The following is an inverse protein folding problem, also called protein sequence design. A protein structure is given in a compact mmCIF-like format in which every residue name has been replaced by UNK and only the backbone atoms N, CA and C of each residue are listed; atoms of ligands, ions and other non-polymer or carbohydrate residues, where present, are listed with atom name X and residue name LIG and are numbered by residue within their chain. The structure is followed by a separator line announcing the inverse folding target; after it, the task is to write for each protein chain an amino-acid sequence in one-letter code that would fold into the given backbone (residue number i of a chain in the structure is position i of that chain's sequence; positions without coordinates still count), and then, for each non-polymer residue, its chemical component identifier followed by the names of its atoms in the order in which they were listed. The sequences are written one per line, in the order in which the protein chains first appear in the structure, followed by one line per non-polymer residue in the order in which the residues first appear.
data_IF_077960781746
#
_entry.id   IF_077960781746
#
_cell.length_a   1.000
_cell.length_b   1.000
_cell.length_c   1.000
_cell.angle_alpha   90.00
_cell.angle_beta   90.00
_cell.angle_gamma   90.00
#
_symmetry.space_group_name_H-M   'P 1'
#
loop_
_entity.id
_entity.type
_entity.pdbx_description
1 polymer ?
#
# COMPACT_ATOMS: atom_id res chain seq x y z
N UNK A 1 -11.06 -24.98 1.19
CA UNK A 1 -10.03 -23.92 0.74
C UNK A 1 -10.36 -23.07 -0.56
N UNK A 2 -10.39 -21.80 -0.34
CA UNK A 2 -10.69 -21.06 -1.19
C UNK A 2 -9.58 -21.22 -2.52
N UNK A 3 -9.89 -21.74 -3.79
CA UNK A 3 -8.93 -22.09 -5.17
C UNK A 3 -8.72 -20.68 -5.88
N UNK A 4 -6.76 -20.58 -5.44
CA UNK A 4 -6.28 -18.96 -6.13
C UNK A 4 -5.58 -19.54 -7.28
N UNK A 5 -5.58 -18.60 -7.96
CA UNK A 5 -4.18 -18.31 -9.01
C UNK A 5 -3.92 -17.29 -8.83
N UNK A 6 -2.56 -16.87 -9.88
CA UNK A 6 -2.19 -15.40 -9.86
C UNK A 6 -1.70 -15.48 -11.39
N UNK A 7 -1.47 -13.81 -11.83
CA UNK A 7 -2.04 -13.77 -12.78
C UNK A 7 -0.94 -12.65 -13.40
N UNK A 8 0.31 -13.11 -13.53
CA UNK A 8 1.54 -12.39 -13.50
C UNK A 8 2.47 -12.87 -13.04
N UNK A 9 3.24 -13.90 -13.62
CA UNK A 9 4.74 -14.45 -12.88
C UNK A 9 6.08 -13.78 -12.93
N UNK A 10 6.02 -12.28 -13.11
CA UNK A 10 7.44 -12.04 -12.99
C UNK A 10 8.06 -11.70 -11.65
N UNK A 11 8.35 -10.57 -11.13
CA UNK A 11 9.35 -10.31 -9.86
C UNK A 11 8.18 -10.71 -8.83
N UNK A 12 7.38 -9.95 -8.77
CA UNK A 12 6.22 -9.83 -7.66
C UNK A 12 5.16 -10.85 -7.76
N UNK A 13 4.81 -11.19 -9.04
CA UNK A 13 4.13 -12.27 -9.13
C UNK A 13 4.86 -13.85 -8.54
N UNK A 14 6.09 -14.38 -8.56
CA UNK A 14 7.01 -14.89 -7.89
C UNK A 14 6.95 -15.12 -6.54
N UNK A 15 6.91 -13.83 -5.87
CA UNK A 15 6.83 -13.59 -4.51
C UNK A 15 5.14 -14.19 -3.92
N UNK A 16 4.29 -13.77 -4.67
CA UNK A 16 3.12 -14.19 -4.21
C UNK A 16 2.70 -15.61 -4.42
N UNK A 17 3.53 -16.23 -5.26
CA UNK A 17 3.30 -17.72 -5.40
C UNK A 17 3.80 -18.28 -4.49
N UNK A 18 5.22 -18.16 -4.11
CA UNK A 18 6.29 -18.56 -3.39
C UNK A 18 4.95 -18.48 -1.80
N UNK A 19 4.46 -17.40 -1.67
CA UNK A 19 3.47 -17.22 -0.17
C UNK A 19 2.40 -18.11 -0.49
N UNK A 20 1.81 -18.07 -1.36
CA UNK A 20 0.62 -18.89 -1.50
C UNK A 20 0.73 -20.34 -1.60
N UNK A 21 1.54 -21.06 -2.08
CA UNK A 21 2.46 -22.16 -1.67
C UNK A 21 2.18 -23.22 -0.43
N UNK A 22 2.37 -21.77 0.42
CA UNK A 22 2.29 -22.88 2.21
C UNK A 22 1.30 -21.93 2.84
N UNK A 23 0.31 -21.27 2.09
CA UNK A 23 -0.76 -20.62 3.11
C UNK A 23 -2.28 -21.39 2.79
N UNK A 24 -3.07 -20.47 3.66
CA UNK A 24 -4.55 -21.42 3.95
C UNK A 24 -5.01 -21.12 2.74
N UNK A 25 -4.70 -20.60 1.40
CA UNK A 25 -4.99 -20.85 -0.12
C UNK A 25 -5.18 -22.15 -0.46
N UNK A 26 -5.51 -22.81 -1.61
CA UNK A 26 -5.53 -23.71 -2.55
C UNK A 26 -5.12 -22.88 -3.80
N UNK A 27 -3.63 -23.15 -4.00
CA UNK A 27 -2.80 -22.90 -5.12
C UNK A 27 -3.05 -23.56 -6.06
N UNK A 28 -4.10 -23.12 -6.98
CA UNK A 28 -4.62 -23.67 -8.49
C UNK A 28 -3.19 -23.88 -9.35
N UNK A 29 -2.62 -22.59 -9.44
CA UNK A 29 -1.44 -22.30 -10.36
C UNK A 29 -1.39 -20.98 -11.03
N UNK A 30 -1.23 -20.56 -12.19
CA UNK A 30 -0.40 -19.28 -12.55
C UNK A 30 -0.50 -18.93 -14.08
N UNK A 31 -0.89 -18.17 -14.27
CA UNK A 31 -0.83 -17.78 -15.78
C UNK A 31 -0.29 -16.72 -16.27
N UNK A 32 0.82 -16.70 -17.25
CA UNK A 32 1.88 -15.58 -17.78
C UNK A 32 1.50 -15.55 -19.22
N UNK A 33 2.01 -14.54 -19.85
CA UNK A 33 2.07 -14.23 -21.53
C UNK A 33 3.37 -14.86 -21.65
N UNK A 34 4.41 -14.92 -20.71
CA UNK A 34 6.05 -15.40 -21.27
C UNK A 34 5.98 -17.05 -21.25
N UNK A 35 5.34 -17.80 -21.62
CA UNK A 35 5.69 -18.99 -22.12
C UNK A 35 6.68 -19.79 -21.56
N UNK A 36 8.05 -19.51 -22.12
CA UNK A 36 9.27 -20.11 -21.74
C UNK A 36 9.83 -19.81 -20.29
N UNK A 37 9.56 -18.77 -20.29
CA UNK A 37 9.83 -18.62 -18.74
C UNK A 37 8.97 -19.17 -17.28
N UNK A 38 7.64 -19.03 -17.94
CA UNK A 38 6.64 -19.82 -17.26
C UNK A 38 6.79 -21.05 -16.75
N UNK A 39 7.13 -22.01 -18.13
CA UNK A 39 7.66 -23.22 -17.88
C UNK A 39 8.87 -23.82 -16.73
N UNK A 40 9.84 -22.65 -16.87
CA UNK A 40 10.90 -23.21 -16.55
C UNK A 40 10.39 -22.90 -15.37
N UNK A 41 9.61 -21.69 -14.78
CA UNK A 41 9.09 -21.64 -13.06
C UNK A 41 8.32 -22.72 -12.32
N UNK A 42 7.55 -23.24 -13.49
CA UNK A 42 6.65 -24.31 -13.12
C UNK A 42 7.70 -25.60 -13.13
N UNK A 43 8.76 -26.21 -13.70
CA UNK A 43 9.61 -27.16 -13.21
C UNK A 43 10.19 -27.02 -12.12
N UNK A 44 10.70 -25.84 -12.16
CA UNK A 44 11.83 -25.50 -10.63
C UNK A 44 11.13 -25.36 -9.50
N UNK A 45 9.75 -25.07 -9.36
CA UNK A 45 8.67 -25.28 -8.52
C UNK A 45 7.97 -25.87 -7.84
N UNK A 46 7.60 -26.54 -8.94
CA UNK A 46 6.56 -27.61 -8.95
C UNK A 46 5.11 -27.30 -8.85
N UNK A 47 4.86 -25.57 -9.85
CA UNK A 47 4.16 -24.82 -9.72
C UNK A 47 2.87 -25.17 -10.96
N UNK A 48 1.58 -25.56 -11.59
CA UNK A 48 0.62 -25.43 -12.30
C UNK A 48 0.77 -24.54 -13.39
N UNK A 49 1.42 -24.35 -14.42
CA UNK A 49 1.64 -23.45 -15.51
C UNK A 49 0.04 -23.69 -16.25
N UNK A 50 -1.08 -22.72 -16.55
CA UNK A 50 -1.55 -22.40 -17.38
C UNK A 50 -1.68 -21.80 -19.01
N UNK A 51 -1.37 -22.41 -19.63
CA UNK A 51 -1.19 -21.64 -20.56
C UNK A 51 -2.22 -20.47 -21.48
N UNK A 52 -3.69 -20.95 -21.43
CA UNK A 52 -4.91 -19.73 -21.61
C UNK A 52 -5.26 -19.39 -20.18
N UNK A 53 -5.39 -18.03 -19.80
CA UNK A 53 -5.73 -17.49 -19.30
C UNK A 53 -7.61 -17.74 -18.69
N UNK A 54 -8.51 -18.38 -19.97
CA UNK A 54 -9.91 -18.53 -19.52
C UNK A 54 -9.61 -19.85 -18.76
N UNK A 55 -8.56 -20.88 -19.20
CA UNK A 55 -8.40 -22.60 -18.47
C UNK A 55 -8.17 -22.16 -16.62
N UNK A 56 -7.29 -20.88 -16.26
CA UNK A 56 -7.09 -21.22 -15.49
C UNK A 56 -8.42 -20.07 -14.63
N UNK A 57 -9.05 -19.04 -14.77
CA UNK A 57 -10.25 -18.55 -14.47
C UNK A 57 -10.97 -19.47 -14.31
N UNK A 58 -11.69 -20.64 -14.80
CA UNK A 58 -12.63 -21.84 -14.64
C UNK A 58 -12.23 -22.56 -13.45
N UNK A 59 -10.95 -22.58 -12.75
CA UNK A 59 -10.70 -23.52 -11.90
C UNK A 59 -10.10 -22.53 -10.47
N UNK A 60 -10.72 -21.18 -10.31
CA UNK A 60 -10.37 -20.35 -9.40
C UNK A 60 -11.67 -20.00 -8.46
N UNK A 61 -11.41 -19.48 -7.20
CA UNK A 61 -12.33 -18.54 -7.00
C UNK A 61 -11.86 -17.23 -6.63
N UNK A 62 -10.48 -17.51 -6.42
CA UNK A 62 -9.93 -15.87 -6.40
C UNK A 62 -8.41 -16.04 -7.75
N UNK A 63 -8.48 -14.80 -8.19
CA UNK A 63 -7.37 -14.38 -8.47
C UNK A 63 -6.21 -13.00 -8.11
N UNK A 64 -5.12 -13.71 -7.59
CA UNK A 64 -4.06 -12.52 -7.05
C UNK A 64 -3.43 -11.90 -8.83
N UNK A 65 -3.65 -10.50 -8.94
CA UNK A 65 -3.37 -10.04 -10.42
C UNK A 65 -2.43 -9.06 -10.16
N UNK A 66 -1.34 -9.72 -10.63
CA UNK A 66 0.39 -8.94 -10.27
C UNK A 66 1.19 -8.53 -11.88
N UNK A 67 0.16 -8.48 -13.30
CA UNK A 67 0.90 -8.38 -14.14
C UNK A 67 1.40 -6.66 -14.62
N UNK A 68 1.49 -6.23 -15.57
CA UNK A 68 1.69 -4.93 -15.74
C UNK A 68 0.49 -4.62 -15.66
N UNK A 69 0.35 -3.20 -15.07
CA UNK A 69 -0.60 -2.26 -14.42
C UNK A 69 -1.90 -1.67 -15.96
N UNK A 70 -0.79 -2.04 -16.95
CA UNK A 70 -1.99 -1.69 -18.48
C UNK A 70 -2.84 -2.52 -18.85
N UNK A 71 -2.72 -3.62 -18.21
CA UNK A 71 -3.51 -5.06 -17.92
C UNK A 71 -4.60 -5.44 -16.90
N UNK A 72 -4.57 -4.38 -15.69
CA UNK A 72 -5.31 -4.70 -14.49
C UNK A 72 -6.73 -4.60 -14.92
N UNK A 73 -7.18 -3.79 -15.51
CA UNK A 73 -8.88 -3.67 -15.56
C UNK A 73 -8.92 -4.56 -16.17
N UNK A 74 -8.52 -5.12 -17.46
CA UNK A 74 -9.67 -5.96 -18.52
C UNK A 74 -9.12 -7.12 -17.64
N UNK A 75 -8.46 -7.87 -16.97
CA UNK A 75 -8.02 -8.73 -16.28
C UNK A 75 -8.98 -8.77 -14.98
N UNK A 76 -8.76 -8.22 -14.59
CA UNK A 76 -10.34 -8.33 -12.99
C UNK A 76 -11.82 -7.59 -13.30
N UNK A 77 -11.74 -6.94 -14.21
CA UNK A 77 -13.15 -7.26 -14.87
C UNK A 77 -13.53 -8.61 -15.24
N UNK A 78 -12.66 -9.30 -15.88
CA UNK A 78 -13.07 -10.77 -16.38
C UNK A 78 -13.26 -11.72 -15.55
N UNK A 79 -12.55 -11.54 -14.21
CA UNK A 79 -12.47 -12.52 -13.09
C UNK A 79 -13.72 -12.11 -12.57
N UNK A 80 -13.87 -10.98 -12.17
CA UNK A 80 -15.40 -10.04 -11.63
C UNK A 80 -16.73 -10.75 -12.25
N UNK A 81 -16.18 -10.63 -13.64
CA UNK A 81 -18.27 -10.76 -14.80
C UNK A 81 -18.29 -12.66 -14.21
N UNK A 82 -16.80 -13.52 -14.30
CA UNK A 82 -16.62 -14.88 -13.76
C UNK A 82 -16.84 -15.22 -12.36
N UNK A 83 -17.43 -14.20 -11.64
CA UNK A 83 -17.86 -14.47 -10.25
C UNK A 83 -16.25 -14.71 -9.27
N UNK A 84 -15.35 -14.41 -9.74
CA UNK A 84 -14.04 -15.06 -9.06
C UNK A 84 -13.59 -13.47 -8.12
N UNK A 85 -13.51 -13.59 -6.58
CA UNK A 85 -12.47 -12.26 -5.99
C UNK A 85 -11.36 -12.21 -6.41
N UNK A 86 -11.06 -10.80 -6.65
CA UNK A 86 -9.92 -10.11 -6.51
C UNK A 86 -9.25 -9.63 -5.91
N UNK A 87 -7.54 -9.47 -5.83
CA UNK A 87 -6.67 -9.01 -5.29
C UNK A 87 -5.78 -8.18 -6.64
N UNK A 88 -5.90 -6.84 -6.78
CA UNK A 88 -4.96 -6.34 -7.66
C UNK A 88 -4.31 -5.28 -7.29
N UNK A 89 -3.06 -5.90 -8.02
CA UNK A 89 -1.71 -4.90 -7.07
C UNK A 89 -1.88 -3.59 -7.73
N UNK A 90 -1.45 -2.89 -7.09
CA UNK A 90 -0.91 -1.07 -7.22
C UNK A 90 -0.23 -0.96 -8.57
N UNK A 91 -0.55 0.31 -9.24
CA UNK A 91 -2.30 1.36 -9.10
C UNK A 91 -3.48 0.03 -9.30
N UNK A 92 -4.61 0.11 -8.90
CA UNK A 92 -5.42 -0.75 -9.19
C UNK A 92 -5.87 -0.83 -10.86
N UNK A 93 -5.79 0.61 -11.46
CA UNK A 93 -6.19 0.64 -12.83
C UNK A 93 -5.42 1.64 -13.32
N UNK A 94 -5.13 2.36 -14.69
CA UNK A 94 -4.58 3.12 -15.22
C UNK A 94 -5.11 4.47 -14.91
N UNK A 95 -6.40 4.71 -14.65
CA UNK A 95 -6.88 5.73 -14.48
C UNK A 95 -8.26 5.27 -13.92
N UNK A 96 -8.70 6.88 -13.38
CA UNK A 96 -10.11 6.44 -11.87
C UNK A 96 -11.79 5.94 -12.72
N UNK A 97 -11.72 6.09 -14.47
CA UNK A 97 -12.69 5.86 -14.03
C UNK A 97 -12.95 4.32 -14.93
N UNK A 98 -11.80 3.72 -15.27
CA UNK A 98 -11.80 2.28 -14.84
C UNK A 98 -12.02 1.96 -14.04
N UNK A 99 -10.88 2.05 -12.23
CA UNK A 99 -11.53 2.11 -11.44
C UNK A 99 -12.90 1.99 -10.61
N UNK A 100 -13.67 3.24 -11.17
CA UNK A 100 -15.75 3.01 -10.59
C UNK A 100 -15.65 1.97 -11.79
N UNK A 101 -15.78 1.88 -12.84
CA UNK A 101 -16.21 0.37 -13.71
C UNK A 101 -15.81 -0.80 -12.53
N UNK A 102 -14.65 -1.00 -12.65
CA UNK A 102 -14.19 -2.23 -11.44
C UNK A 102 -14.74 -2.25 -9.95
N UNK A 103 -14.83 -0.95 -9.78
CA UNK A 103 -15.77 -1.04 -8.09
C UNK A 103 -17.31 -1.19 -8.53
N UNK A 104 -17.84 -0.81 -9.05
CA UNK A 104 -19.24 -0.83 -9.48
C UNK A 104 -19.23 -2.17 -9.81
N UNK A 105 -19.05 -2.83 -11.10
CA UNK A 105 -19.17 -4.27 -10.94
C UNK A 105 -18.73 -5.32 -9.61
N UNK A 106 -17.55 -4.91 -9.41
CA UNK A 106 -17.35 -5.80 -7.62
C UNK A 106 -18.76 -5.51 -6.86
N UNK A 107 -19.20 -4.54 -6.94
CA UNK A 107 -20.44 -4.65 -5.94
C UNK A 107 -21.61 -4.62 -6.11
N UNK A 108 -22.03 -5.16 -7.37
CA UNK A 108 -23.10 -5.62 -8.46
C UNK A 108 -23.19 -7.12 -8.15
N UNK A 109 -22.08 -7.57 -7.99
CA UNK A 109 -22.05 -9.14 -8.44
C UNK A 109 -21.41 -9.70 -6.58
N UNK A 110 -21.35 -9.13 -5.66
CA UNK A 110 -20.92 -8.88 -4.21
C UNK A 110 -19.60 -9.59 -4.01
N UNK A 111 -18.55 -8.99 -5.10
CA UNK A 111 -17.03 -9.83 -4.98
C UNK A 111 -16.30 -8.93 -3.80
N UNK A 112 -15.68 -10.05 -3.00
CA UNK A 112 -14.53 -9.57 -2.40
C UNK A 112 -13.50 -8.77 -4.03
N UNK A 113 -13.24 -7.21 -3.48
CA UNK A 113 -11.88 -6.66 -4.15
C UNK A 113 -11.40 -6.19 -2.93
N UNK A 114 -9.30 -6.77 -3.24
CA UNK A 114 -8.45 -6.06 -2.38
C UNK A 114 -7.67 -5.30 -3.39
N UNK A 115 -6.81 -4.01 -3.00
CA UNK A 115 -6.02 -3.42 -3.83
C UNK A 115 -4.52 -3.86 -3.31
N UNK A 116 -3.52 -3.85 -3.58
CA UNK A 116 -2.36 -4.43 -3.59
C UNK A 116 -1.45 -2.76 -2.72
N UNK A 117 -2.09 -2.13 -1.54
CA UNK A 117 -0.97 -1.51 -1.06
C UNK A 117 -0.68 -1.66 -0.24
N UNK A 118 0.24 -2.89 0.15
CA UNK A 118 1.24 -3.74 0.55
C UNK A 118 1.84 -2.32 2.25
N UNK A 119 2.04 -1.66 1.97
CA UNK A 119 2.59 -0.67 2.89
C UNK A 119 1.47 -0.29 4.23
N UNK A 120 -0.06 -0.75 4.10
CA UNK A 120 -0.85 -0.68 5.00
C UNK A 120 -0.75 -2.18 6.02
N UNK A 121 0.35 -2.84 5.47
CA UNK A 121 0.75 -3.97 6.43
C UNK A 121 2.50 -4.06 6.79
N UNK A 122 2.65 -3.02 6.51
CA UNK A 122 3.73 -2.78 7.36
C UNK A 122 4.14 -2.77 8.74
N UNK A 123 4.51 -3.71 9.75
CA UNK A 123 4.79 -3.79 10.96
C UNK A 123 4.95 -2.18 11.23
N UNK A 124 5.57 -1.75 11.18
CA UNK A 124 5.73 0.01 11.57
C UNK A 124 4.77 1.19 11.51
N UNK A 125 3.92 0.92 10.79
CA UNK A 125 2.40 1.82 10.15
C UNK A 125 1.41 1.02 11.07
N UNK A 126 0.97 -0.50 11.33
CA UNK A 126 0.16 -0.96 12.01
C UNK A 126 0.60 -0.64 13.60
N UNK A 127 1.46 -0.48 14.13
CA UNK A 127 2.36 -0.61 15.28
C UNK A 127 2.11 1.22 15.90
N UNK A 128 2.36 1.41 14.59
CA UNK A 128 2.15 3.22 15.40
C UNK A 128 0.61 3.72 15.12
N UNK A 129 0.01 2.83 14.60
CA UNK A 129 -1.60 3.68 13.85
C UNK A 129 -2.34 4.40 15.00
N UNK A 130 -2.07 3.29 16.26
CA UNK A 130 -3.02 3.84 17.49
C UNK A 130 -2.37 5.48 18.36
N UNK A 131 -1.03 5.48 17.62
CA UNK A 131 -0.58 6.89 18.21
C UNK A 131 -1.22 7.99 17.40
N UNK A 132 -1.98 7.56 16.10
CA UNK A 132 -1.67 8.85 15.64
C UNK A 132 -3.26 9.58 15.66
N UNK A 133 -3.60 10.75 16.38
CA UNK A 133 -4.67 11.07 16.37
C UNK A 133 -5.17 12.53 16.11
N UNK A 134 -5.71 13.06 14.87
CA UNK A 134 -6.18 14.26 14.13
C UNK A 134 -4.86 14.90 14.08
N UNK A 135 -4.22 14.34 13.04
CA UNK A 135 -3.17 14.71 12.75
C UNK A 135 -3.00 16.36 12.07
N UNK A 136 -2.40 17.27 12.16
CA UNK A 136 -2.27 18.78 11.74
C UNK A 136 -1.49 18.99 10.54
N UNK A 137 0.02 18.10 10.23
CA UNK A 137 0.44 18.42 9.45
C UNK A 137 1.66 17.16 9.45
N UNK A 138 1.32 16.79 8.16
CA UNK A 138 1.68 15.44 7.64
C UNK A 138 2.97 15.22 6.23
N UNK A 139 4.16 14.87 6.46
CA UNK A 139 5.50 15.35 5.87
C UNK A 139 5.73 13.65 5.18
N UNK A 140 5.83 13.00 3.79
CA UNK A 140 6.37 12.30 3.46
C UNK A 140 6.86 12.25 2.16
N UNK A 141 8.51 11.23 2.44
CA UNK A 141 9.70 11.48 1.49
C UNK A 141 9.43 9.89 0.98
N UNK A 142 9.37 9.27 -0.81
CA UNK A 142 9.34 8.47 -0.77
C UNK A 142 10.77 8.20 -1.93
N UNK A 143 11.67 7.92 -2.09
CA UNK A 143 13.09 8.17 -2.46
C UNK A 143 13.40 6.72 -2.98
N UNK A 144 14.05 6.99 -4.00
CA UNK A 144 14.45 5.57 -5.14
C UNK A 144 15.88 5.62 -5.44
N UNK A 145 16.29 4.77 -5.82
CA UNK A 145 17.26 5.03 -7.23
C UNK A 145 16.81 4.53 -8.14
N UNK A 146 17.24 5.05 -9.58
CA UNK A 146 16.55 4.63 -10.87
C UNK A 146 16.89 3.22 -11.08
N UNK A 147 15.43 2.87 -11.00
CA UNK A 147 15.43 1.14 -11.76
C UNK A 147 14.19 0.95 -13.62
N UNK A 148 14.81 0.72 -14.28
CA UNK A 148 14.28 0.95 -15.64
C UNK A 148 12.86 0.31 -15.26
N UNK A 149 12.52 -0.90 -14.80
CA UNK A 149 11.41 -1.29 -14.14
C UNK A 149 10.32 -0.25 -13.88
N UNK A 150 9.07 -0.32 -14.16
CA UNK A 150 8.45 0.69 -13.85
C UNK A 150 8.44 1.91 -14.16
N UNK A 151 9.40 2.36 -15.04
CA UNK A 151 8.90 3.54 -16.31
C UNK A 151 7.65 3.39 -16.88
N UNK A 152 6.78 2.56 -17.29
CA UNK A 152 6.05 2.85 -17.96
C UNK A 152 5.05 3.94 -17.14
N UNK A 153 4.74 4.37 -15.90
CA UNK A 153 4.12 4.59 -15.12
C UNK A 153 4.73 6.06 -14.50
N UNK A 154 4.42 7.56 -14.18
CA UNK A 154 4.54 8.45 -13.05
C UNK A 154 5.36 7.75 -12.20
N UNK A 155 5.87 8.79 -11.37
CA UNK A 155 6.91 8.34 -10.38
C UNK A 155 5.64 8.39 -8.88
N UNK A 156 4.96 9.13 -9.59
CA UNK A 156 3.43 9.28 -8.30
C UNK A 156 2.30 7.81 -8.66
N UNK A 157 2.35 7.16 -9.70
CA UNK A 157 1.83 5.96 -9.55
C UNK A 157 2.47 4.89 -9.07
N UNK A 158 3.78 5.36 -9.15
CA UNK A 158 4.76 4.08 -8.93
C UNK A 158 4.95 3.90 -7.72
N UNK A 159 5.26 4.89 -6.67
CA UNK A 159 5.97 5.41 -5.51
C UNK A 159 5.14 5.93 -4.74
N UNK A 160 4.77 7.44 -5.45
CA UNK A 160 3.54 8.54 -4.24
C UNK A 160 2.27 7.68 -3.78
N UNK A 161 2.15 6.55 -4.96
CA UNK A 161 0.36 5.87 -4.36
C UNK A 161 0.63 5.61 -3.75
N UNK A 162 1.32 5.02 -2.79
CA UNK A 162 1.67 4.07 -1.33
C UNK A 162 1.49 5.35 -0.09
N UNK A 163 1.99 6.67 -0.56
CA UNK A 163 2.13 7.58 0.91
C UNK A 163 0.51 8.32 0.33
N UNK A 164 0.19 8.48 -0.71
CA UNK A 164 -1.58 8.85 -0.79
C UNK A 164 -2.21 7.73 0.07
N UNK A 165 -1.93 7.10 -0.41
CA UNK A 165 -3.01 5.72 0.57
C UNK A 165 -2.70 6.15 2.04
N UNK A 166 -1.89 5.65 2.51
CA UNK A 166 -1.07 6.49 3.71
C UNK A 166 -1.86 7.37 4.78
N UNK A 167 -1.86 8.22 4.01
CA UNK A 167 -2.28 10.06 4.25
C UNK A 167 -3.87 9.70 4.19
N UNK A 168 -4.77 9.11 3.27
CA UNK A 168 -5.80 9.60 3.01
C UNK A 168 -6.46 8.25 4.31
N UNK A 169 -5.58 7.28 4.69
CA UNK A 169 -5.54 6.55 6.01
C UNK A 169 -5.87 6.85 7.20
N UNK A 170 -4.76 7.76 7.38
CA UNK A 170 -4.54 8.21 8.23
C UNK A 170 -5.38 9.89 8.56
N UNK A 171 -5.56 10.15 8.24
CA UNK A 171 -6.53 11.51 7.86
C UNK A 171 -7.92 11.61 7.14
N UNK A 172 -9.17 10.92 8.06
CA UNK A 172 -9.91 10.83 7.49
C UNK A 172 -10.92 11.84 6.89
N UNK A 173 -10.45 12.36 6.33
CA UNK A 173 -10.88 14.05 6.46
C UNK A 173 -11.09 14.38 4.67
N UNK A 174 -11.60 15.02 4.01
CA UNK A 174 -12.00 15.17 2.26
C UNK A 174 -11.11 15.87 2.12
N UNK A 175 -10.44 15.73 1.10
CA UNK A 175 -9.16 16.90 0.35
C UNK A 175 -9.96 17.68 -0.03
N UNK A 176 -9.34 19.24 0.14
CA UNK A 176 -9.81 20.72 0.00
C UNK A 176 -9.25 21.51 -1.16
N UNK A 177 -8.31 20.66 -1.43
CA UNK A 177 -7.00 21.09 -2.05
C UNK A 177 -5.87 20.29 -2.58
N UNK A 178 -5.25 20.77 -3.96
CA UNK A 178 -3.82 20.07 -3.78
C UNK A 178 -3.40 20.71 -5.13
N UNK A 179 -1.82 21.62 -4.44
CA UNK A 179 -0.90 21.88 -5.60
C UNK A 179 -0.08 20.75 -5.82
N UNK A 180 0.23 20.39 -6.61
CA UNK A 180 1.57 19.51 -7.56
C UNK A 180 1.93 19.83 -8.19
N UNK A 181 3.26 19.28 -8.48
CA UNK A 181 4.24 19.44 -9.92
C UNK A 181 4.90 18.53 -10.03
N UNK A 182 5.20 18.00 -10.96
CA UNK A 182 6.22 16.79 -11.42
C UNK A 182 7.49 17.43 -12.45
N UNK A 183 8.65 16.62 -12.51
CA UNK A 183 9.44 16.72 -13.47
C UNK A 183 10.10 15.13 -14.06
N UNK A 184 10.06 15.46 -15.48
CA UNK A 184 10.92 14.27 -16.18
C UNK A 184 12.12 14.82 -16.45
N UNK A 185 13.67 13.73 -15.95
CA UNK A 185 14.83 14.17 -16.39
C UNK A 185 15.31 13.16 -16.69
N UNK A 186 15.02 11.63 -16.86
CA UNK A 186 15.51 10.36 -17.15
C UNK A 186 14.57 9.58 -18.40
N UNK A 187 13.08 10.12 -17.52
CA UNK A 187 12.26 9.16 -18.00
C UNK A 187 11.09 9.93 -18.96
N UNK A 188 10.19 9.63 -19.77
CA UNK A 188 9.13 10.35 -20.29
C UNK A 188 7.85 10.85 -19.56
N UNK A 189 8.25 9.99 -18.37
CA UNK A 189 6.93 10.41 -17.15
C UNK A 189 7.65 10.80 -16.26
N UNK A 190 7.66 11.71 -15.14
CA UNK A 190 7.59 12.40 -13.96
C UNK A 190 8.85 11.10 -13.48
N UNK A 191 9.86 11.48 -13.23
CA UNK A 191 10.44 10.66 -12.28
C UNK A 191 10.56 11.61 -10.58
N UNK A 192 10.25 13.12 -10.85
CA UNK A 192 10.55 13.52 -9.38
C UNK A 192 8.68 14.12 -9.18
N UNK A 193 8.56 14.19 -8.33
CA UNK A 193 6.96 14.57 -7.99
C UNK A 193 6.84 15.44 -6.30
N UNK A 194 6.21 16.17 -6.16
CA UNK A 194 5.62 16.97 -5.05
C UNK A 194 4.61 17.66 -4.91
N UNK A 195 4.04 17.04 -3.94
CA UNK A 195 2.23 17.23 -3.63
C UNK A 195 1.70 18.05 -2.25
N UNK A 196 1.26 18.98 -2.53
CA UNK A 196 0.82 19.87 -1.27
C UNK A 196 -0.52 19.37 -0.94
N UNK A 197 -0.82 18.83 -0.45
CA UNK A 197 -3.09 18.28 0.10
C UNK A 197 -3.00 19.19 1.42
N UNK A 198 -4.15 19.90 0.94
CA UNK A 198 -5.36 20.38 2.18
C UNK A 198 -6.49 19.64 2.26
N UNK A 199 -6.82 19.44 3.64
CA UNK A 199 -8.19 18.83 4.49
C UNK A 199 -9.04 19.89 4.72
N UNK A 200 -10.23 19.33 4.81
CA UNK A 200 -11.08 20.50 5.20
C UNK A 200 -10.83 20.37 6.63
N UNK A 201 -10.63 19.49 7.55
CA UNK A 201 -10.42 19.16 8.83
C UNK A 201 -9.09 20.54 9.28
N UNK A 202 -8.64 21.18 8.50
CA UNK A 202 -7.05 21.75 8.33
C UNK A 202 -5.80 21.12 8.28
N UNK A 203 -5.79 20.05 8.44
CA UNK A 203 -4.72 19.30 8.26
C UNK A 203 -3.95 19.38 6.81
N UNK A 204 -2.85 19.51 6.54
CA UNK A 204 -1.69 19.55 5.55
C UNK A 204 -0.84 18.32 5.50
N UNK A 205 -0.67 18.04 3.79
CA UNK A 205 0.15 16.78 3.79
C UNK A 205 1.18 16.80 2.96
N UNK A 206 2.27 17.13 3.08
CA UNK A 206 3.19 17.35 1.72
C UNK A 206 3.52 16.43 1.08
N UNK A 207 4.23 15.59 0.47
CA UNK A 207 4.82 14.42 -0.38
C UNK A 207 5.72 14.71 -1.19
N UNK A 208 6.82 14.21 -1.11
CA UNK A 208 7.66 14.04 -2.26
C UNK A 208 8.28 12.33 -2.63
N UNK A 209 8.24 12.52 -4.11
CA UNK A 209 8.61 11.18 -4.21
C UNK A 209 10.23 11.56 -5.68
N UNK A 210 10.61 10.31 -5.64
CA UNK A 210 11.50 10.73 -6.13
C UNK A 210 12.06 9.42 -6.54
N UNK A 211 12.27 8.80 -8.14
CA UNK A 211 12.80 7.10 -8.35
C UNK A 211 14.43 8.05 -8.97
N UNK A 212 15.26 8.91 -8.85
CA UNK A 212 16.24 9.40 -9.21
C UNK A 212 17.19 9.83 -8.17
N UNK A 213 17.04 9.45 -7.17
CA UNK A 213 17.81 9.61 -5.73
C UNK A 213 19.02 8.72 -5.41
N UNK A 214 19.99 9.37 -4.95
CA UNK A 214 21.54 8.61 -4.58
C UNK A 214 21.42 7.79 -3.15
N UNK A 215 20.14 7.82 -2.26
CA UNK A 215 19.59 7.29 -1.17
C UNK A 215 18.64 6.66 -0.88
N UNK A 216 17.81 5.62 -0.63
CA UNK A 216 16.77 4.90 -0.36
C UNK A 216 15.87 5.41 0.97
N UNK A 217 14.75 5.94 0.46
CA UNK A 217 13.87 6.93 1.80
C UNK A 217 12.69 6.30 1.60
N UNK A 218 12.06 5.84 2.99
CA UNK A 218 10.26 5.52 2.86
C UNK A 218 10.03 6.28 4.13
N UNK A 219 9.99 7.46 4.25
CA UNK A 219 9.95 8.13 5.74
C UNK A 219 8.81 8.92 5.80
N UNK A 220 7.22 8.77 6.90
CA UNK A 220 6.48 9.62 6.93
C UNK A 220 6.28 9.86 8.33
N UNK A 221 6.38 11.82 8.51
CA UNK A 221 6.27 12.48 9.92
C UNK A 221 4.71 12.34 10.27
N UNK A 222 4.27 12.68 10.91
CA UNK A 222 3.11 13.08 11.19
C UNK A 222 3.15 13.82 12.79
N UNK A 223 2.73 15.00 12.30
CA UNK A 223 2.56 16.19 13.64
C UNK A 223 1.18 16.44 14.14
N UNK A 224 0.88 16.20 15.38
CA UNK A 224 -0.65 16.19 16.04
C UNK A 224 -0.35 16.89 16.80
N UNK A 225 -1.38 17.90 18.12
CA UNK A 225 -1.42 18.64 19.00
C UNK A 225 -0.29 17.69 20.53
N UNK A 226 -0.13 16.81 20.52
CA UNK A 226 0.20 16.12 21.39
C UNK A 226 1.19 14.86 21.55
N UNK A 227 1.73 14.90 19.78
CA UNK A 227 2.50 13.78 19.59
C UNK A 227 3.24 14.44 18.20
N UNK A 228 4.31 13.97 18.31
CA UNK A 228 5.24 13.93 16.87
C UNK A 228 5.48 12.16 16.16
N UNK A 229 4.83 12.21 15.52
CA UNK A 229 5.37 10.21 14.81
C UNK A 229 5.77 10.24 13.74
N UNK A 230 7.06 9.47 13.74
CA UNK A 230 8.09 9.10 12.60
C UNK A 230 8.32 7.93 12.56
N UNK A 231 7.63 7.59 11.13
CA UNK A 231 7.41 6.19 10.59
C UNK A 231 8.42 5.75 10.00
N UNK A 232 9.36 4.99 9.77
CA UNK A 232 10.60 4.64 8.61
C UNK A 232 9.73 3.24 8.48
N UNK A 233 9.54 3.21 6.77
CA UNK A 233 8.65 1.92 6.41
C UNK A 233 9.96 0.99 5.72
N UNK A 234 10.98 1.74 4.97
CA UNK A 234 11.98 0.86 4.80
C UNK A 234 12.92 -0.17 6.17
N UNK A 235 12.96 0.66 6.78
CA UNK A 235 13.26 -0.22 8.07
C UNK A 235 12.56 -0.58 8.81
N UNK A 236 11.42 -0.33 8.79
CA UNK A 236 10.54 -0.97 9.56
C UNK A 236 9.94 -0.74 11.21
N UNK A 237 10.57 0.52 11.51
CA UNK A 237 11.22 1.62 12.84
C UNK A 237 10.00 2.53 12.44
N UNK A 238 9.64 2.97 14.03
CA UNK A 238 8.64 3.91 14.51
C UNK A 238 9.22 4.63 15.43
N UNK A 239 9.23 5.69 16.14
CA UNK A 239 9.16 6.49 17.20
C UNK A 239 8.13 7.48 17.10
N UNK A 240 7.55 7.63 18.53
CA UNK A 240 6.71 8.48 18.94
C UNK A 240 7.23 9.24 20.04
N UNK A 241 7.17 10.57 19.66
CA UNK A 241 7.77 11.75 20.86
C UNK A 241 6.15 12.20 21.05
N UNK A 242 5.72 12.11 22.64
CA UNK A 242 4.76 12.48 23.06
C UNK A 242 5.02 14.10 23.72
N UNK A 243 4.16 14.80 24.01
CA UNK A 243 4.49 16.07 24.29
C UNK A 243 3.05 16.25 25.20
N UNK A 244 3.24 16.96 26.41
CA UNK A 244 2.12 17.07 27.74
C UNK A 244 2.61 18.04 28.28
N UNK A 245 1.67 18.64 29.05
CA UNK A 245 1.88 19.76 29.97
C UNK A 245 2.41 19.23 31.08
N UNK A 246 3.45 20.04 32.05
CA UNK A 246 4.05 19.45 32.93
C UNK A 246 3.40 19.48 34.09
N UNK A 247 3.05 18.02 34.73
CA UNK A 247 3.13 17.52 35.84
C UNK A 247 3.95 17.61 37.16
N UNK A 248 3.34 17.93 38.45
CA UNK A 248 4.58 17.85 39.59
C UNK A 248 5.16 16.79 40.21
N UNK A 249 5.07 15.81 39.47
CA UNK A 249 5.15 14.39 39.68
C UNK A 249 5.51 13.43 38.79
N UNK A 250 6.85 13.90 37.97
CA UNK A 250 7.09 13.29 36.70
C UNK A 250 8.80 12.66 36.65
N UNK A 251 8.99 11.29 35.97
CA UNK A 251 10.00 10.96 36.35
C UNK A 251 11.28 11.60 35.42
N UNK A 252 12.38 10.89 36.02
CA UNK A 252 14.07 11.98 35.53
C UNK A 252 14.26 11.50 33.88
N UNK A 253 13.45 10.76 33.57
CA UNK A 253 13.79 10.38 32.09
C UNK A 253 13.13 11.63 30.89
N UNK A 254 12.09 12.76 31.25
CA UNK A 254 11.50 13.45 30.46
C UNK A 254 12.75 14.69 30.04
N UNK A 255 12.34 15.53 28.76
CA UNK A 255 12.72 17.08 28.45
C UNK A 255 11.76 17.88 28.61
N UNK A 256 12.20 18.58 29.45
CA UNK A 256 11.65 20.01 29.84
C UNK A 256 11.83 21.24 28.52
N UNK A 257 10.84 21.51 27.54
CA UNK A 257 11.05 22.81 27.30
C UNK A 257 10.09 23.67 27.51
N UNK A 258 10.53 25.08 27.22
CA UNK A 258 9.76 26.33 27.71
C UNK A 258 9.50 26.65 26.27
N UNK A 259 7.92 27.03 26.33
CA UNK A 259 7.72 28.21 25.25
C UNK A 259 8.34 29.67 25.45
N UNK A 260 7.78 30.71 24.59
CA UNK A 260 8.05 32.18 24.77
C UNK A 260 7.46 33.01 25.58
N UNK A 261 6.10 32.31 25.87
CA UNK A 261 5.63 32.43 27.53
C UNK A 261 5.25 31.98 28.66
N UNK A 262 6.71 31.14 28.76
CA UNK A 262 6.68 30.25 30.20
C UNK A 262 5.84 29.44 30.22
N UNK A 263 4.94 28.93 29.02
CA UNK A 263 4.77 27.68 29.84
C UNK A 263 5.55 26.17 29.49
N UNK A 264 5.81 25.57 30.49
CA UNK A 264 6.72 24.09 30.12
C UNK A 264 5.92 23.17 29.69
N UNK A 265 6.45 22.62 28.95
CA UNK A 265 5.58 21.03 27.75
C UNK A 265 6.78 20.30 28.41
N UNK A 266 6.12 19.25 28.73
CA UNK A 266 7.15 17.78 28.71
C UNK A 266 7.78 16.80 27.46
N UNK A 267 8.11 16.42 27.18
CA UNK A 267 8.45 15.22 26.00
C UNK A 267 9.27 14.01 26.54
N UNK A 268 8.60 13.12 25.79
CA UNK A 268 8.53 11.60 26.13
C UNK A 268 8.90 10.77 24.88
N UNK A 269 9.86 10.03 24.88
CA UNK A 269 9.95 9.63 23.71
C UNK A 269 9.94 7.88 24.30
N UNK A 270 8.77 7.29 23.29
CA UNK A 270 8.26 6.56 23.28
C UNK A 270 9.12 5.16 22.08
N UNK A 271 9.63 4.17 22.46
CA UNK A 271 9.97 3.04 21.43
C UNK A 271 8.91 1.81 21.76
N UNK A 272 7.53 2.03 21.31
CA UNK A 272 6.92 0.79 21.50
C UNK A 272 7.40 -0.54 20.72
N UNK A 273 7.31 -1.84 21.50
CA UNK A 273 7.76 -3.05 20.68
C UNK A 273 6.79 -3.67 18.74
N UNK A 274 7.37 -4.02 18.05
CA UNK A 274 7.46 -3.89 16.83
C UNK A 274 7.46 -5.54 16.46
N UNK A 275 6.33 -6.02 16.08
CA UNK A 275 6.24 -7.45 16.06
C UNK A 275 6.79 -7.42 14.06
N UNK A 276 7.42 -8.12 14.25
CA UNK A 276 8.31 -8.66 12.73
C UNK A 276 6.80 -9.14 12.58
N UNK A 277 5.89 -9.10 11.10
CA UNK A 277 5.06 -9.59 10.40
C UNK A 277 5.82 -9.76 8.56
N UNK A 278 5.42 -10.49 8.02
CA UNK A 278 5.50 -10.61 6.36
C UNK A 278 4.39 -9.18 5.93
N UNK A 279 4.47 -8.52 5.29
CA UNK A 279 3.27 -8.05 5.22
C UNK A 279 2.67 -8.36 3.62
N UNK A 280 3.40 -9.15 2.72
CA UNK A 280 2.76 -9.77 1.44
C UNK A 280 1.58 -10.59 1.86
N UNK A 281 2.35 -11.79 3.06
CA UNK A 281 1.45 -12.64 3.73
C UNK A 281 0.58 -12.23 4.05
N UNK A 282 0.53 -11.18 4.87
CA UNK A 282 -0.59 -10.02 5.84
C UNK A 282 -1.53 -9.46 4.99
N UNK A 283 -1.27 -9.19 3.85
CA UNK A 283 -2.23 -8.61 3.33
C UNK A 283 -3.18 -9.88 2.19
N UNK A 284 -2.29 -11.01 1.81
CA UNK A 284 -2.76 -11.61 1.39
C UNK A 284 -3.69 -12.72 2.44
N UNK A 285 -3.47 -12.58 3.72
CA UNK A 285 -4.03 -13.00 4.65
C UNK A 285 -5.59 -12.94 4.83
N UNK A 286 -5.42 -11.05 4.59
CA UNK A 286 -6.45 -10.30 4.95
C UNK A 286 -7.63 -10.52 4.16
N UNK A 287 -7.32 -10.48 2.68
CA UNK A 287 -7.54 -10.95 1.86
C UNK A 287 -8.66 -12.35 1.72
N UNK A 288 -7.91 -13.31 2.16
CA UNK A 288 -8.46 -14.71 2.59
C UNK A 288 -9.78 -14.90 3.72
N UNK A 289 -9.32 -14.08 4.73
CA UNK A 289 -10.73 -13.66 5.81
C UNK A 289 -11.92 -13.04 5.48
N UNK A 290 -11.66 -11.69 4.11
CA UNK A 290 -12.46 -11.30 4.04
C UNK A 290 -13.57 -12.10 2.79
N UNK A 291 -12.98 -12.49 2.40
CA UNK A 291 -13.66 -14.00 1.25
C UNK A 291 -14.50 -14.65 2.35
N UNK A 292 -13.96 -15.56 3.54
CA UNK A 292 -14.44 -16.40 3.93
C UNK A 292 -15.45 -15.82 4.65
N UNK A 293 -15.19 -14.46 5.07
CA UNK A 293 -16.04 -13.88 6.20
C UNK A 293 -17.35 -12.80 5.65
N UNK A 294 -17.26 -12.77 3.78
CA UNK A 294 -18.00 -11.94 2.71
C UNK A 294 -18.08 -10.68 3.59
N UNK A 295 -16.98 -10.17 4.12
CA UNK A 295 -16.55 -8.57 4.56
C UNK A 295 -15.96 -7.74 3.68
N UNK A 296 -15.88 -6.71 3.66
CA UNK A 296 -15.02 -5.78 2.90
C UNK A 296 -13.63 -5.84 3.21
N UNK A 297 -12.37 -6.16 2.26
CA UNK A 297 -11.23 -6.13 2.73
C UNK A 297 -10.34 -4.53 3.62
N UNK A 298 -9.67 -4.87 4.29
CA UNK A 298 -9.21 -3.57 4.96
C UNK A 298 -8.45 -2.68 3.67
N UNK A 299 -8.07 -2.64 2.67
CA UNK A 299 -7.77 -2.41 1.54
C UNK A 299 -8.11 -2.68 0.39
N UNK A 300 -9.58 -2.22 0.73
CA UNK A 300 -10.52 -2.32 -0.26
C UNK A 300 -10.54 -1.89 -1.84
N UNK A 301 -11.16 -1.85 -2.65
CA UNK A 301 -11.74 -1.48 -4.44
C UNK A 301 -11.62 0.37 -4.32
N UNK A 302 -12.61 0.41 -2.57
CA UNK A 302 -12.52 1.74 -3.17
C UNK A 302 -11.54 2.49 -2.24
N UNK A 303 -10.48 2.21 -1.58
CA UNK A 303 -9.12 2.74 -1.35
C UNK A 303 -8.12 3.40 -2.59
N UNK A 304 -8.35 1.63 -3.21
CA UNK A 304 -8.06 2.10 -4.81
C UNK A 304 -8.66 2.96 -5.98
N UNK A 305 -9.49 3.55 -5.45
CA UNK A 305 -10.10 4.72 -6.43
C UNK A 305 -9.86 5.93 -5.76
N UNK A 306 -9.51 6.02 -4.47
CA UNK A 306 -9.63 7.40 -4.16
C UNK A 306 -8.15 8.24 -4.11
#
# INVERSE_FOLDING_TARGET
MIKVGVIGAGHLGKIHLNILSTSDFDLVGFYDTDVSNSQKLALEKDYVFFKELHTLLNSIDAAIIVSPTTTHFEIAKKCIENGIHVFVEKPLTTNSKEAKIIKKLADEKNIVGQVGFVERYNQAFISCREFINKPKFIESHRLSDFNPRGTDVSVIMDLMIHDIDIILNINQSKVKKIDASGVSIISSTPDIANARIEFENGCIANLTSSRISLKKMRKTRVFQEDAYISINFLEKDFQVVKIRDKNTNESEESLVIKNNIGEEKVIFFEKPEIVEINSIESELNDFLYSIKNKSESKVSLNDGLM
#
